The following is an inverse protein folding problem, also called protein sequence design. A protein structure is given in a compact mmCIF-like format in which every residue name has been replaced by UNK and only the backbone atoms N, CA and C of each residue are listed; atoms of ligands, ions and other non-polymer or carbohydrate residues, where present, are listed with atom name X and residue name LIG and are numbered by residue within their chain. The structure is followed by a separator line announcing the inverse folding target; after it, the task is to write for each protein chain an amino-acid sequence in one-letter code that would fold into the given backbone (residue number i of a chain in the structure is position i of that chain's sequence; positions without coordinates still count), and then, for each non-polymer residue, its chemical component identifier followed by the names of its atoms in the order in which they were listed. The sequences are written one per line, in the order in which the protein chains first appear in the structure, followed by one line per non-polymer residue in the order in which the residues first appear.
data_IF_610263715452
#
_entry.id   IF_610263715452
#
_cell.length_a   1.000
_cell.length_b   1.000
_cell.length_c   1.000
_cell.angle_alpha   90.00
_cell.angle_beta   90.00
_cell.angle_gamma   90.00
#
_symmetry.space_group_name_H-M   'P 1'
#
loop_
_entity.id
_entity.type
_entity.pdbx_description
1 polymer ?
#
# COMPACT_ATOMS: atom_id res chain seq x y z
N UNK A 1 9.97 18.92 34.75
CA UNK A 1 10.02 18.68 33.18
C UNK A 1 10.74 17.22 33.43
N UNK A 2 9.74 16.16 32.73
CA UNK A 2 9.91 14.68 32.54
C UNK A 2 9.91 14.71 31.20
N UNK A 3 10.97 14.66 30.17
CA UNK A 3 11.29 14.34 28.76
C UNK A 3 11.15 13.24 28.83
N UNK A 4 9.97 12.21 28.59
CA UNK A 4 10.07 11.09 28.52
C UNK A 4 10.86 10.31 26.96
N UNK A 5 11.96 9.99 26.97
CA UNK A 5 12.55 9.42 25.33
C UNK A 5 11.31 8.05 24.96
N UNK A 6 10.44 8.98 24.06
CA UNK A 6 9.64 7.87 23.44
C UNK A 6 10.56 6.66 22.58
N UNK A 7 11.32 5.98 23.18
CA UNK A 7 12.01 4.85 21.98
C UNK A 7 11.89 4.42 20.56
N UNK A 8 12.37 5.20 19.45
CA UNK A 8 11.64 4.59 18.02
C UNK A 8 11.74 3.09 18.12
N UNK A 9 10.92 2.42 18.32
CA UNK A 9 10.73 1.01 17.81
C UNK A 9 10.69 0.96 16.41
N UNK A 10 12.06 0.60 16.25
CA UNK A 10 12.49 -0.16 15.06
C UNK A 10 11.60 -1.11 13.98
N UNK A 11 10.49 -0.11 13.00
CA UNK A 11 9.33 -0.83 12.62
C UNK A 11 10.15 -1.97 11.30
N UNK A 12 10.30 -3.43 11.95
CA UNK A 12 10.68 -4.28 11.03
C UNK A 12 9.76 -4.44 10.02
N UNK A 13 9.85 -3.75 8.71
CA UNK A 13 9.23 -4.15 8.08
C UNK A 13 8.66 -5.58 7.26
N UNK A 14 8.03 -6.26 7.98
CA UNK A 14 6.87 -7.24 7.76
C UNK A 14 6.65 -6.97 5.84
N UNK A 15 7.04 -7.21 4.49
CA UNK A 15 6.48 -7.39 3.70
C UNK A 15 5.24 -7.40 3.87
N UNK A 16 4.40 -6.46 3.18
CA UNK A 16 3.35 -6.21 3.20
C UNK A 16 2.88 -7.02 2.02
N UNK A 17 1.93 -8.19 2.17
CA UNK A 17 1.75 -8.56 0.98
C UNK A 17 1.64 -7.79 -0.24
N UNK A 18 2.37 -8.08 -1.39
CA UNK A 18 2.56 -7.42 -2.51
C UNK A 18 0.98 -8.00 -3.03
N UNK A 19 -0.05 -6.65 -2.93
CA UNK A 19 -1.34 -7.10 -3.36
C UNK A 19 -0.85 -7.32 -5.04
N UNK A 20 -1.06 -8.81 -5.74
CA UNK A 20 -0.87 -8.90 -7.20
C UNK A 20 -1.79 -8.57 -7.21
N UNK A 21 -2.60 -7.34 -7.71
CA UNK A 21 -3.71 -6.88 -8.72
C UNK A 21 -3.44 -7.37 -10.05
N UNK A 22 -4.24 -8.03 -10.14
CA UNK A 22 -4.59 -9.05 -11.92
C UNK A 22 -4.65 -7.66 -12.68
N UNK A 23 -4.13 -7.20 -13.77
CA UNK A 23 -4.58 -6.36 -14.61
C UNK A 23 -6.02 -6.00 -14.76
N UNK A 24 -7.18 -6.71 -14.87
CA UNK A 24 -8.50 -7.14 -14.78
C UNK A 24 -9.32 -6.77 -13.35
N UNK A 25 -8.70 -6.85 -12.17
CA UNK A 25 -9.06 -7.00 -10.97
C UNK A 25 -9.80 -5.24 -11.20
N UNK A 26 -10.69 -4.81 -9.79
CA UNK A 26 -10.82 -4.05 -9.44
C UNK A 26 -9.78 -2.97 -8.89
N UNK A 27 -10.07 -1.69 -9.08
CA UNK A 27 -8.67 -0.96 -8.96
C UNK A 27 -8.76 -0.79 -7.37
N UNK A 28 -8.12 -0.71 -6.34
CA UNK A 28 -7.48 -0.14 -5.27
C UNK A 28 -7.98 0.88 -4.39
N UNK A 29 -7.42 1.88 -5.77
CA UNK A 29 -7.83 3.32 -5.77
C UNK A 29 -9.54 3.88 -5.49
N UNK A 30 -10.47 2.67 -5.74
CA UNK A 30 -11.65 2.88 -5.11
C UNK A 30 -12.81 3.73 -6.21
N UNK A 31 -11.92 3.50 -7.37
CA UNK A 31 -12.62 4.36 -9.21
C UNK A 31 -13.91 3.59 -9.43
N UNK A 32 -13.98 2.49 -9.20
CA UNK A 32 -14.51 1.56 -9.74
C UNK A 32 -14.32 0.57 -11.19
N UNK A 33 -13.16 1.40 -11.67
CA UNK A 33 -12.52 0.56 -12.86
C UNK A 33 -11.27 -0.44 -12.65
N UNK A 34 -10.94 -1.35 -13.79
CA UNK A 34 -10.20 -2.68 -13.82
C UNK A 34 -8.39 -1.68 -13.20
N UNK A 35 -7.92 -2.11 -12.68
CA UNK A 35 -6.42 -1.89 -12.50
C UNK A 35 -5.85 -1.57 -13.65
N UNK A 36 -5.75 -2.11 -14.54
CA UNK A 36 -5.34 -1.91 -16.20
C UNK A 36 -5.67 -0.50 -16.94
N UNK A 37 -7.15 -0.08 -16.36
CA UNK A 37 -8.00 1.14 -16.75
C UNK A 37 -7.62 2.20 -16.11
N UNK A 38 -7.08 1.92 -15.07
CA UNK A 38 -6.65 3.32 -14.03
C UNK A 38 -5.39 3.07 -13.65
N UNK A 39 -5.24 2.54 -12.30
CA UNK A 39 -3.80 2.59 -12.23
C UNK A 39 -2.80 1.84 -12.14
N UNK A 40 -2.89 0.48 -13.36
CA UNK A 40 -2.20 0.21 -13.98
C UNK A 40 -2.21 -0.16 -15.47
N UNK A 41 -2.80 1.69 -15.89
CA UNK A 41 -2.25 1.41 -17.46
C UNK A 41 -1.20 1.84 -18.09
N UNK A 42 -0.53 2.02 -17.25
CA UNK A 42 0.85 2.39 -17.81
C UNK A 42 1.99 1.46 -17.46
N UNK A 43 1.27 0.06 -16.97
CA UNK A 43 2.15 -1.10 -16.41
C UNK A 43 1.61 -2.66 -17.31
#
# INVERSE_FOLDING_TARGET
AKKTKVTKKKITKKPEPEIKVGRNDPCPCGSGKKYKKCCGRSK
#
